data_IF_014700800105
#
_entry.id   IF_014700800105
#
_cell.length_a   1.000
_cell.length_b   1.000
_cell.length_c   1.000
_cell.angle_alpha   90.00
_cell.angle_beta   90.00
_cell.angle_gamma   90.00
#
_symmetry.space_group_name_H-M   'P 1'
#
loop_
_entity.id
_entity.type
_entity.pdbx_description
1 polymer ?
#
# COMPACT_ATOMS: atom_id res chain seq x y z
N UNK A 1 -58.72 -9.89 23.52
CA UNK A 1 -58.29 -8.86 22.95
C UNK A 1 -56.80 -9.11 23.29
N UNK A 2 -56.32 -9.40 22.13
CA UNK A 2 -54.97 -10.10 22.10
C UNK A 2 -53.16 -8.77 21.90
N UNK A 3 -52.82 -8.41 22.78
CA UNK A 3 -51.98 -7.75 22.72
C UNK A 3 -50.84 -8.31 21.58
N UNK A 4 -50.60 -8.17 20.50
CA UNK A 4 -49.23 -8.66 19.80
C UNK A 4 -48.13 -7.60 20.03
N UNK A 5 -47.15 -7.64 20.83
CA UNK A 5 -45.55 -7.35 20.84
C UNK A 5 -45.09 -7.37 19.75
N UNK A 6 -44.72 -6.19 19.13
CA UNK A 6 -43.74 -5.85 18.03
C UNK A 6 -42.47 -6.19 18.52
N UNK A 7 -41.37 -7.63 18.36
CA UNK A 7 -40.07 -7.46 18.43
C UNK A 7 -39.01 -6.79 17.56
N UNK A 8 -39.16 -5.95 17.70
CA UNK A 8 -38.25 -5.22 16.87
C UNK A 8 -36.52 -5.35 17.00
N UNK A 9 -36.26 -6.48 16.21
CA UNK A 9 -34.92 -6.94 15.68
C UNK A 9 -33.90 -5.90 15.46
N UNK A 10 -33.32 -5.20 15.69
CA UNK A 10 -31.90 -4.44 15.70
C UNK A 10 -31.07 -5.06 14.98
N UNK A 11 -30.93 -5.27 13.70
CA UNK A 11 -30.05 -6.20 13.09
C UNK A 11 -28.75 -5.12 13.29
N UNK A 12 -28.05 -4.65 14.07
CA UNK A 12 -26.75 -4.19 13.56
C UNK A 12 -25.61 -4.87 12.64
N UNK A 13 -26.02 -4.23 11.68
CA UNK A 13 -25.11 -4.37 10.24
C UNK A 13 -23.59 -3.74 11.05
N UNK A 14 -22.68 -4.53 12.02
CA UNK A 14 -21.14 -4.56 11.47
C UNK A 14 -21.09 -4.28 10.75
N UNK A 15 -20.91 -3.04 10.04
CA UNK A 15 -19.78 -3.08 8.58
C UNK A 15 -18.22 -2.97 9.10
N UNK A 16 -17.68 -4.22 8.70
CA UNK A 16 -16.65 -4.82 8.76
C UNK A 16 -16.18 -3.49 7.66
N UNK A 17 -15.24 -2.35 7.93
CA UNK A 17 -14.27 -1.90 7.55
C UNK A 17 -13.59 -2.62 6.67
N UNK A 18 -13.45 -2.64 5.20
CA UNK A 18 -12.52 -3.15 4.33
C UNK A 18 -11.95 -2.14 3.91
N UNK A 19 -10.58 -1.93 3.78
CA UNK A 19 -9.91 -0.73 2.39
C UNK A 19 -10.53 -1.60 2.09
N UNK A 20 -11.82 -0.32 0.39
CA UNK A 20 -12.36 -0.64 -0.65
C UNK A 20 -11.45 -0.48 -1.44
N UNK A 21 -11.99 -1.14 -2.61
CA UNK A 21 -10.73 -0.92 -3.99
C UNK A 21 -10.84 0.81 -3.92
N UNK A 22 -9.46 0.85 -4.98
CA UNK A 22 -9.25 2.00 -5.72
C UNK A 22 -10.21 2.56 -6.04
N UNK A 23 -10.46 4.14 -5.40
CA UNK A 23 -11.52 4.66 -5.56
C UNK A 23 -11.53 4.96 -7.50
N UNK A 24 -12.83 5.03 -8.19
CA UNK A 24 -12.65 4.99 -9.85
C UNK A 24 -11.89 6.20 -10.07
N UNK A 25 -11.85 7.74 -9.45
CA UNK A 25 -10.89 8.68 -9.80
C UNK A 25 -9.67 8.44 -9.93
N UNK A 26 -9.25 7.94 -8.81
CA UNK A 26 -8.02 7.67 -8.37
C UNK A 26 -7.51 6.96 -8.98
N UNK A 27 -7.91 5.55 -9.71
CA UNK A 27 -7.63 4.47 -10.66
C UNK A 27 -7.50 4.91 -11.74
N UNK A 28 -8.06 6.01 -12.74
CA UNK A 28 -7.73 6.61 -14.14
C UNK A 28 -6.59 7.51 -13.76
N UNK A 29 -6.64 7.60 -13.21
CA UNK A 29 -5.11 9.06 -12.95
C UNK A 29 -4.03 8.30 -12.93
N UNK A 30 -3.96 6.74 -12.46
CA UNK A 30 -2.64 6.03 -11.92
C UNK A 30 -2.32 5.49 -13.53
N UNK A 31 -0.72 6.08 -14.14
CA UNK A 31 -0.32 5.02 -15.58
C UNK A 31 -0.39 3.60 -15.27
N UNK A 32 -0.16 2.99 -16.71
CA UNK A 32 -0.42 1.80 -16.48
C UNK A 32 1.03 0.79 -16.74
N UNK A 33 2.42 2.12 -16.86
CA UNK A 33 3.64 1.26 -16.12
C UNK A 33 4.23 1.50 -15.03
N UNK A 34 3.16 0.85 -14.03
CA UNK A 34 2.94 1.24 -12.74
C UNK A 34 3.88 -0.12 -12.21
N UNK A 35 4.64 0.27 -11.27
CA UNK A 35 5.71 -0.68 -10.82
C UNK A 35 4.76 -1.84 -9.14
N UNK A 36 4.29 -0.48 -8.34
CA UNK A 36 3.94 -0.82 -7.13
C UNK A 36 2.49 -0.01 -6.80
N UNK A 37 1.53 -0.62 -6.23
CA UNK A 37 0.49 -0.01 -5.53
C UNK A 37 0.46 -0.35 -4.34
N UNK A 38 0.64 0.39 -3.27
CA UNK A 38 0.02 0.10 -1.94
C UNK A 38 -1.25 1.07 -1.72
N UNK A 39 -2.73 0.25 -1.15
CA UNK A 39 -3.27 0.70 -0.50
C UNK A 39 -3.79 1.01 0.55
N UNK A 40 -4.07 1.75 1.35
CA UNK A 40 -3.93 2.12 3.23
C UNK A 40 -5.28 2.54 3.01
N UNK A 41 -6.22 1.70 3.91
CA UNK A 41 -7.96 1.76 4.56
C UNK A 41 -7.38 2.64 5.66
N UNK A 42 -7.08 4.25 5.95
CA UNK A 42 -6.59 5.23 6.70
C UNK A 42 -7.33 5.02 7.79
N UNK A 43 -8.97 5.14 7.63
CA UNK A 43 -10.22 5.14 8.88
C UNK A 43 -10.05 3.22 9.68
N UNK A 44 -9.64 2.57 8.91
CA UNK A 44 -9.22 1.01 9.95
C UNK A 44 -7.94 1.03 10.67
N UNK A 45 -6.80 1.96 10.15
CA UNK A 45 -5.61 2.06 10.86
C UNK A 45 -5.91 2.74 12.22
N UNK A 46 -7.32 3.71 12.24
CA UNK A 46 -6.98 4.78 13.22
C UNK A 46 -7.85 3.88 14.36
N UNK A 47 -8.47 2.76 13.87
CA UNK A 47 -9.15 1.55 14.93
C UNK A 47 -8.14 0.95 15.74
N UNK A 48 -6.87 1.21 15.79
CA UNK A 48 -5.76 0.19 15.97
C UNK A 48 -4.62 0.71 16.31
N UNK A 49 -4.06 0.64 18.35
CA UNK A 49 -2.70 1.35 18.52
C UNK A 49 -1.58 0.14 18.10
N UNK A 50 -1.57 -0.97 17.28
CA UNK A 50 -1.12 -1.69 17.04
C UNK A 50 -0.47 -0.43 15.44
N UNK A 51 -1.59 -0.83 14.58
CA UNK A 51 -1.53 0.12 13.45
C UNK A 51 -0.94 1.33 13.40
N UNK A 52 -1.39 2.34 14.30
CA UNK A 52 -0.87 3.47 14.23
C UNK A 52 0.70 3.52 15.26
N UNK A 53 1.14 2.90 16.01
CA UNK A 53 2.56 2.52 16.25
C UNK A 53 3.17 2.14 14.95
N UNK A 54 3.13 0.82 13.99
CA UNK A 54 3.30 0.69 13.34
C UNK A 54 3.70 1.93 11.89
N UNK A 55 2.52 2.40 11.49
CA UNK A 55 2.44 3.47 10.97
C UNK A 55 3.75 5.03 11.72
N UNK A 56 4.03 5.18 12.82
CA UNK A 56 5.07 6.02 13.30
C UNK A 56 6.33 5.49 12.97
N UNK A 57 6.60 4.00 13.08
CA UNK A 57 7.93 3.64 12.84
C UNK A 57 8.52 3.43 11.08
N UNK A 58 7.35 3.30 10.38
CA UNK A 58 7.56 3.23 9.00
C UNK A 58 7.47 3.78 8.15
N UNK A 59 6.68 5.34 8.24
CA UNK A 59 6.27 6.28 7.77
C UNK A 59 7.72 7.00 7.73
N UNK A 60 7.75 7.00 5.73
CA UNK A 60 9.08 7.67 5.17
C UNK A 60 8.83 9.06 5.51
N UNK A 61 9.66 9.71 5.67
CA UNK A 61 9.91 11.33 5.38
C UNK A 61 9.12 12.15 4.92
N UNK A 62 8.75 11.66 3.68
CA UNK A 62 8.31 12.40 2.12
C UNK A 62 6.77 12.30 2.73
N UNK A 63 6.32 11.16 3.52
CA UNK A 63 4.92 11.00 4.04
C UNK A 63 4.63 12.32 5.64
N UNK A 64 5.36 12.17 6.49
CA UNK A 64 4.64 13.65 7.06
C UNK A 64 5.24 14.21 6.38
N UNK A 65 6.06 14.63 5.69
CA UNK A 65 5.87 16.28 4.68
C UNK A 65 4.54 16.23 4.03
N UNK A 66 3.87 15.32 3.89
CA UNK A 66 2.47 14.80 2.89
C UNK A 66 1.61 15.60 3.56
N UNK A 67 1.30 14.29 5.23
CA UNK A 67 0.43 14.79 6.04
C UNK A 67 0.72 16.50 6.71
N UNK A 68 1.77 16.88 6.70
CA UNK A 68 1.75 18.05 7.30
C UNK A 68 1.63 18.96 5.92
N UNK A 69 1.72 18.93 4.91
CA UNK A 69 1.23 19.90 3.50
C UNK A 69 -0.59 19.95 3.96
N UNK A 70 -1.21 18.50 3.63
CA UNK A 70 -2.80 18.30 3.93
C UNK A 70 -3.24 19.69 4.67
N UNK A 71 -2.09 19.40 6.54
CA UNK A 71 -3.00 19.86 7.25
C UNK A 71 -2.17 21.60 6.70
N UNK A 72 -1.62 22.09 5.94
CA UNK A 72 -1.35 23.30 5.44
C UNK A 72 -2.31 23.41 5.15
N UNK A 73 -3.29 23.29 4.13
CA UNK A 73 -4.00 23.24 3.33
C UNK A 73 -5.80 23.19 3.93
N UNK A 74 -5.42 22.38 4.76
CA UNK A 74 -7.06 22.56 5.77
C UNK A 74 -7.39 21.35 5.85
N UNK A 75 -6.66 20.39 5.25
CA UNK A 75 -7.07 18.73 5.39
C UNK A 75 -6.17 18.46 6.60
N UNK A 76 -7.26 17.44 7.75
CA UNK A 76 -6.81 16.82 8.80
C UNK A 76 -6.75 15.61 8.22
N UNK A 77 -4.90 14.82 7.78
CA UNK A 77 -5.29 13.22 7.41
C UNK A 77 -6.11 12.40 8.49
N UNK A 78 -5.69 12.49 9.86
CA UNK A 78 -6.75 11.66 11.26
C UNK A 78 -7.92 12.27 11.38
N UNK A 79 -8.13 12.39 10.69
CA UNK A 79 -9.94 12.92 10.34
C UNK A 79 -10.66 12.67 9.14
N UNK A 80 -9.99 13.57 8.22
CA UNK A 80 -10.76 13.87 6.64
C UNK A 80 -10.06 12.59 5.80
N UNK A 81 -9.43 12.02 6.16
CA UNK A 81 -8.82 11.21 5.38
C UNK A 81 -9.37 9.53 5.43
N UNK A 82 -10.08 9.15 4.46
CA UNK A 82 -10.31 8.09 4.69
C UNK A 82 -9.70 6.65 3.91
N UNK A 83 -8.90 6.61 2.72
CA UNK A 83 -7.67 6.12 2.07
C UNK A 83 -7.19 6.89 1.55
N UNK A 84 -5.53 5.91 1.59
CA UNK A 84 -4.48 6.28 0.88
C UNK A 84 -4.29 5.40 -0.09
N UNK A 85 -3.80 5.90 -1.23
CA UNK A 85 -3.15 4.98 -2.43
C UNK A 85 -2.10 5.50 -2.93
N UNK A 86 -1.00 4.91 -3.09
CA UNK A 86 -0.02 5.43 -3.57
C UNK A 86 0.52 4.31 -5.10
N UNK A 87 1.12 5.00 -6.10
CA UNK A 87 1.23 4.31 -7.18
C UNK A 87 3.09 4.80 -7.54
N UNK A 88 3.86 3.87 -7.49
CA UNK A 88 4.87 3.76 -8.14
C UNK A 88 5.18 3.86 -9.33
N UNK A 89 5.28 4.35 -10.58
CA UNK A 89 5.53 3.93 -12.22
C UNK A 89 7.28 4.88 -12.33
N UNK A 90 7.07 4.17 -13.78
CA UNK A 90 8.27 4.31 -14.40
C UNK A 90 8.16 5.87 -15.28
N UNK A 91 8.43 6.99 -14.87
CA UNK A 91 8.56 7.73 -16.18
C UNK A 91 9.45 7.75 -17.63
N UNK A 92 9.79 6.88 -18.35
CA UNK A 92 10.85 6.67 -19.51
C UNK A 92 12.32 7.34 -18.35
N UNK A 93 13.02 7.98 -18.96
CA UNK A 93 14.38 8.17 -18.18
C UNK A 93 14.15 8.87 -16.76
N UNK A 94 13.16 9.59 -16.51
CA UNK A 94 13.75 10.15 -15.47
C UNK A 94 13.10 8.99 -13.88
N UNK A 95 13.28 7.88 -14.25
CA UNK A 95 13.41 6.75 -13.24
C UNK A 95 11.66 6.70 -12.75
N UNK A 96 11.91 5.97 -11.36
CA UNK A 96 10.46 6.06 -10.57
C UNK A 96 10.09 7.35 -10.29
N UNK A 97 8.65 7.41 -10.07
CA UNK A 97 7.92 8.41 -10.04
C UNK A 97 6.61 7.99 -8.98
N UNK A 98 6.31 8.43 -8.10
CA UNK A 98 5.36 8.43 -6.87
C UNK A 98 3.99 9.40 -6.91
N UNK A 99 3.02 9.01 -7.25
CA UNK A 99 1.89 9.73 -6.96
C UNK A 99 0.82 9.07 -6.16
N UNK A 100 0.10 10.23 -5.09
CA UNK A 100 -0.79 9.82 -3.65
C UNK A 100 -1.99 10.06 -4.48
N UNK A 101 -2.92 9.56 -4.08
CA UNK A 101 -4.21 9.50 -3.96
C UNK A 101 -5.19 9.57 -2.68
N UNK A 102 -5.30 11.08 -2.28
CA UNK A 102 -6.19 11.09 -1.04
C UNK A 102 -7.27 10.71 -1.17
N UNK A 103 -8.47 10.09 -0.71
CA UNK A 103 -10.00 10.14 -0.91
C UNK A 103 -10.58 9.87 0.53
N UNK A 104 -11.19 11.10 1.03
CA UNK A 104 -12.09 11.47 2.52
C UNK A 104 -13.53 12.86 2.41
N UNK A 105 -13.36 12.59 3.68
CA UNK A 105 -14.45 13.60 3.65
C UNK A 105 -14.24 15.33 3.65
N UNK A 106 -13.29 15.67 2.89
CA UNK A 106 -12.93 17.12 3.00
C UNK A 106 -13.75 17.52 2.05
N UNK A 107 -13.92 18.88 1.95
CA UNK A 107 -14.80 19.80 1.02
C UNK A 107 -13.68 20.24 -0.06
N UNK A 108 -13.64 19.79 -0.93
CA UNK A 108 -12.97 20.96 -2.06
C UNK A 108 -13.40 21.93 -1.94
N UNK A 109 -14.22 23.07 -1.96
CA UNK A 109 -14.46 24.56 -1.50
C UNK A 109 -13.92 24.78 -0.48
N UNK A 110 -14.05 24.12 0.78
CA UNK A 110 -13.19 24.62 1.66
C UNK A 110 -11.81 24.90 1.72
N UNK A 111 -10.51 23.50 1.30
CA UNK A 111 -9.34 23.61 0.78
C UNK A 111 -9.03 24.82 -0.06
N UNK A 112 -9.63 24.87 -1.73
CA UNK A 112 -10.07 25.78 -2.10
C UNK A 112 -10.04 27.49 -1.80
N UNK A 113 -10.90 27.45 -0.58
CA UNK A 113 -11.42 28.61 0.36
C UNK A 113 -9.70 29.19 1.32
N UNK A 114 -9.02 27.54 1.70
CA UNK A 114 -7.61 28.15 2.60
C UNK A 114 -6.79 28.61 1.55
N UNK A 115 -6.59 28.15 0.50
CA UNK A 115 -5.63 28.05 -0.50
C UNK A 115 -5.43 29.65 -1.15
N UNK A 116 -6.12 29.64 -1.30
CA UNK A 116 -6.56 31.06 -1.36
C UNK A 116 -6.22 32.46 -0.21
N UNK A 117 -6.78 32.05 0.47
CA UNK A 117 -6.45 32.84 1.81
C UNK A 117 -4.33 33.02 2.24
N UNK A 118 -4.60 31.49 1.63
CA UNK A 118 -3.07 31.68 2.17
C UNK A 118 -1.79 32.32 0.24
N UNK A 119 -2.74 32.97 0.26
CA UNK A 119 -2.57 33.59 -1.19
C UNK A 119 -1.36 32.17 -2.00
N UNK A 120 -1.91 30.88 -2.43
CA UNK A 120 -1.38 29.99 -3.70
C UNK A 120 -1.99 30.00 -4.44
N UNK A 121 -1.34 30.56 -5.75
CA UNK A 121 -1.84 30.68 -6.93
C UNK A 121 -1.72 29.42 -7.48
N UNK A 122 -2.78 28.57 -8.82
CA UNK A 122 -2.50 27.30 -9.18
C UNK A 122 -1.79 27.51 -10.42
N UNK A 123 -0.58 26.68 -10.79
CA UNK A 123 0.03 26.56 -12.04
C UNK A 123 -1.18 25.85 -13.16
N UNK A 124 -1.60 25.88 -14.18
CA UNK A 124 -2.10 25.37 -15.20
C UNK A 124 -1.24 24.33 -15.91
N UNK A 125 -2.12 23.00 -15.93
CA UNK A 125 -1.27 22.44 -16.45
C UNK A 125 -2.49 21.37 -17.34
N UNK A 126 -2.42 21.24 -18.41
CA UNK A 126 -3.20 21.16 -19.65
C UNK A 126 -4.28 22.17 -18.93
N UNK A 127 -5.67 21.54 -18.46
CA UNK A 127 -6.92 22.04 -18.58
C UNK A 127 -7.52 22.57 -16.72
N UNK A 128 -6.25 21.67 -16.12
CA UNK A 128 -6.16 21.18 -14.51
C UNK A 128 -5.48 22.43 -13.53
N UNK A 129 -6.38 22.78 -12.40
CA UNK A 129 -5.65 23.80 -11.80
C UNK A 129 -5.00 22.68 -10.75
N UNK A 130 -3.42 23.02 -10.90
CA UNK A 130 -2.18 22.40 -10.01
C UNK A 130 -1.86 23.25 -8.93
N UNK A 131 -1.87 22.68 -7.19
CA UNK A 131 -1.79 23.72 -6.87
C UNK A 131 -0.65 23.51 -5.51
N UNK A 132 0.30 24.44 -5.84
CA UNK A 132 1.78 23.96 -4.53
C UNK A 132 1.28 24.09 -3.71
N UNK A 133 2.39 22.79 -3.25
CA UNK A 133 2.32 22.56 -1.67
C UNK A 133 3.54 22.78 -0.78
N UNK A 134 4.14 22.44 0.08
CA UNK A 134 5.20 22.89 1.13
C UNK A 134 6.02 21.42 0.57
N UNK A 135 7.30 21.85 0.94
CA UNK A 135 8.38 20.37 -0.11
C UNK A 135 8.32 20.13 -0.86
N UNK A 136 7.76 20.96 -1.98
CA UNK A 136 7.97 20.76 -3.49
C UNK A 136 6.68 20.05 -3.89
N UNK A 137 6.40 19.35 -3.06
CA UNK A 137 4.66 18.68 -3.54
C UNK A 137 4.05 19.88 -4.32
N UNK A 138 3.07 19.00 -5.03
CA UNK A 138 1.72 19.86 -5.74
C UNK A 138 0.31 18.72 -5.18
N UNK A 139 -0.62 19.56 -6.04
CA UNK A 139 -1.48 18.69 -5.61
C UNK A 139 -2.29 18.75 -6.75
N UNK A 140 -3.90 18.34 -6.79
CA UNK A 140 -4.45 18.68 -7.37
C UNK A 140 -5.81 18.13 -6.97
N UNK A 141 -7.33 18.43 -7.74
CA UNK A 141 -8.48 17.76 -7.38
C UNK A 141 -8.98 16.43 -8.51
N UNK A 142 -9.28 15.12 -7.87
CA UNK A 142 -9.79 14.38 -9.42
C UNK A 142 -11.33 14.94 -8.91
N UNK A 143 -11.94 15.20 -8.00
CA UNK A 143 -13.30 15.03 -7.55
C UNK A 143 -13.90 15.53 -6.37
N UNK A 144 -14.99 15.94 -5.82
CA UNK A 144 -15.39 16.52 -4.63
C UNK A 144 -14.73 15.82 -3.22
N UNK A 145 -14.11 14.67 -3.42
CA UNK A 145 -14.41 14.04 -2.20
C UNK A 145 -12.62 13.25 -2.52
N UNK A 146 -11.86 13.34 -3.36
CA UNK A 146 -10.40 12.78 -4.24
C UNK A 146 -9.46 13.98 -4.34
N UNK A 147 -8.02 13.87 -4.21
CA UNK A 147 -7.31 14.91 -4.60
C UNK A 147 -5.95 13.33 -5.51
N UNK A 148 -4.92 14.17 -5.84
CA UNK A 148 -3.82 13.70 -6.17
C UNK A 148 -2.93 14.79 -5.61
N UNK A 149 -1.68 13.97 -5.48
CA UNK A 149 -0.68 14.53 -4.90
C UNK A 149 0.93 13.99 -4.73
N UNK A 150 1.93 14.69 -5.46
CA UNK A 150 3.30 14.31 -5.14
C UNK A 150 3.96 15.58 -6.51
N UNK A 151 5.30 14.83 -6.38
CA UNK A 151 6.23 15.80 -7.27
C UNK A 151 5.75 16.62 -8.31
N UNK A 152 5.89 17.43 -9.21
CA UNK A 152 5.07 17.72 -10.42
C UNK A 152 5.80 17.26 -11.11
N UNK A 153 6.52 16.35 -11.81
CA UNK A 153 6.50 15.27 -12.69
C UNK A 153 6.10 14.25 -12.23
N UNK A 154 6.20 13.48 -11.00
CA UNK A 154 5.06 12.32 -10.68
C UNK A 154 3.52 12.85 -11.13
N UNK A 155 2.84 14.28 -10.38
CA UNK A 155 1.53 15.02 -11.06
C UNK A 155 1.15 15.10 -12.44
N UNK A 156 2.18 15.74 -13.18
CA UNK A 156 2.30 15.80 -14.70
C UNK A 156 1.90 14.21 -15.34
N UNK A 157 2.56 12.71 -14.70
CA UNK A 157 2.29 11.75 -15.46
C UNK A 157 0.78 11.00 -15.17
N UNK A 158 0.53 11.35 -13.56
CA UNK A 158 -0.95 10.81 -13.65
C UNK A 158 -2.33 11.51 -13.83
N UNK A 159 -2.20 12.75 -14.59
CA UNK A 159 -2.63 13.84 -15.42
C UNK A 159 -2.79 13.12 -16.90
N UNK A 160 -1.53 13.25 -17.39
CA UNK A 160 -1.48 12.58 -18.72
C UNK A 160 -2.51 11.48 -18.76
N UNK A 161 -2.09 10.50 -17.54
CA UNK A 161 -2.81 9.47 -18.25
C UNK A 161 -4.26 9.26 -17.95
N UNK A 162 -4.86 9.93 -16.62
CA UNK A 162 -6.45 10.35 -16.92
C UNK A 162 -7.22 11.44 -17.91
N UNK A 163 -6.51 12.27 -18.67
CA UNK A 163 -6.60 12.95 -19.58
C UNK A 163 -6.40 12.36 -20.89
N UNK A 164 -6.24 10.94 -20.84
CA UNK A 164 -5.87 10.12 -22.04
C UNK A 164 -4.35 10.95 -23.31
N UNK A 165 -3.62 11.07 -22.64
CA UNK A 165 -2.90 10.99 -23.26
C UNK A 165 -1.74 10.11 -22.85
N UNK A 166 -1.69 9.27 -21.96
CA UNK A 166 -0.97 7.96 -21.46
C UNK A 166 -2.05 7.12 -21.16
N UNK A 167 -1.53 5.86 -21.52
CA UNK A 167 -2.12 4.68 -20.35
C UNK A 167 -2.48 4.27 -19.88
N UNK A 168 -3.84 3.93 -18.84
CA UNK A 168 -3.69 4.21 -17.67
C UNK A 168 -3.95 2.83 -17.16
N UNK A 169 -3.98 2.68 -15.85
CA UNK A 169 -4.26 1.21 -15.31
C UNK A 169 -4.65 -0.10 -15.85
N UNK A 170 -5.69 0.24 -15.91
CA UNK A 170 -6.69 -0.33 -16.88
C UNK A 170 -6.66 -0.97 -17.90
N UNK A 171 -5.24 -0.64 -18.93
CA UNK A 171 -4.34 -1.13 -19.65
C UNK A 171 -3.77 -1.93 -19.55
N UNK A 172 -3.46 -2.37 -18.37
CA UNK A 172 -2.57 -3.58 -17.64
C UNK A 172 -2.92 -4.52 -16.87
N UNK A 173 -3.94 -5.48 -17.82
CA UNK A 173 -4.72 -6.86 -17.42
C UNK A 173 -3.49 -7.62 -16.14
N UNK A 174 -2.36 -7.85 -16.46
CA UNK A 174 -2.13 -8.57 -15.12
C UNK A 174 -1.85 -7.75 -13.99
N UNK A 175 -1.84 -6.60 -14.04
CA UNK A 175 -1.59 -5.74 -12.29
C UNK A 175 -3.24 -5.79 -12.10
N UNK A 176 -4.13 -5.57 -13.02
CA UNK A 176 -6.17 -5.46 -12.87
C UNK A 176 -6.23 -6.78 -12.11
N UNK A 177 -5.84 -7.79 -12.12
CA UNK A 177 -5.80 -9.23 -12.01
C UNK A 177 -5.18 -9.22 -10.41
N UNK A 178 -4.58 -9.05 -10.35
CA UNK A 178 -3.43 -9.06 -9.09
C UNK A 178 -4.22 -8.33 -8.02
N UNK A 179 -4.74 -6.97 -8.63
CA UNK A 179 -5.28 -6.19 -7.71
C UNK A 179 -6.78 -6.50 -6.91
N UNK A 180 -7.43 -7.52 -7.89
CA UNK A 180 -8.77 -8.02 -7.58
C UNK A 180 -8.27 -9.24 -6.66
N UNK A 181 -7.42 -9.36 -6.85
CA UNK A 181 -7.35 -10.51 -5.73
C UNK A 181 -6.72 -10.20 -4.10
N UNK A 182 -6.74 -8.96 -3.98
CA UNK A 182 -6.13 -8.32 -2.62
C UNK A 182 -6.86 -7.10 -1.82
N UNK A 183 -7.54 -6.68 -3.07
CA UNK A 183 -8.55 -5.33 -2.57
C UNK A 183 -9.55 -5.15 -1.45
N UNK A 184 -8.89 -6.25 -0.21
CA UNK A 184 -9.17 -6.59 0.77
C UNK A 184 -9.03 -6.17 2.57
N UNK A 185 -7.78 -6.12 2.42
CA UNK A 185 -6.81 -5.55 3.41
C UNK A 185 -6.78 -4.63 4.02
N UNK A 186 -7.00 -4.07 5.16
CA UNK A 186 -6.46 -2.70 5.89
C UNK A 186 -5.40 -2.24 5.08
N UNK A 187 -4.25 -2.87 5.36
CA UNK A 187 -3.11 -2.43 4.05
C UNK A 187 -3.24 -3.82 2.99
N UNK A 188 -3.02 -2.87 1.80
CA UNK A 188 -2.68 -4.05 0.76
C UNK A 188 -1.71 -2.99 -0.46
N UNK A 189 -1.01 -4.29 -1.08
CA UNK A 189 0.03 -3.57 -2.59
C UNK A 189 0.04 -5.02 -3.08
N UNK A 190 0.45 -4.34 -4.64
CA UNK A 190 0.50 -4.95 -5.38
C UNK A 190 1.76 -4.47 -5.93
N UNK A 191 2.94 -5.50 -6.34
CA UNK A 191 4.20 -5.23 -7.09
C UNK A 191 4.02 -5.76 -8.60
N UNK A 192 4.94 -5.13 -9.74
CA UNK A 192 5.22 -5.95 -10.66
C UNK A 192 6.22 -7.03 -10.90
N UNK A 193 6.68 -7.45 -11.93
CA UNK A 193 7.93 -8.34 -11.65
C UNK A 193 9.27 -7.38 -11.43
N UNK A 194 9.75 -6.47 -11.92
CA UNK A 194 10.44 -5.89 -11.13
C UNK A 194 10.65 -5.54 -9.30
N UNK A 195 9.41 -5.17 -9.44
CA UNK A 195 9.28 -4.55 -8.23
C UNK A 195 9.39 -6.21 -7.01
N UNK A 196 8.71 -6.90 -7.31
CA UNK A 196 8.59 -8.42 -6.57
C UNK A 196 10.42 -8.65 -6.57
N UNK A 197 11.19 -8.65 -7.75
CA UNK A 197 12.36 -9.42 -7.86
C UNK A 197 13.55 -8.62 -6.80
N UNK A 198 13.18 -7.04 -6.62
CA UNK A 198 13.86 -5.98 -5.96
C UNK A 198 13.13 -6.58 -4.18
N UNK A 199 12.56 -6.54 -3.86
CA UNK A 199 11.83 -7.39 -3.06
C UNK A 199 12.31 -8.69 -2.27
N UNK A 200 12.19 -9.69 -2.76
CA UNK A 200 13.37 -11.29 -2.96
C UNK A 200 14.34 -10.86 -2.87
N UNK A 201 15.17 -9.86 -3.40
CA UNK A 201 16.84 -9.82 -3.38
C UNK A 201 16.89 -9.02 -1.72
N UNK A 202 16.30 -8.36 -1.93
CA UNK A 202 16.11 -7.61 -0.39
C UNK A 202 16.08 -8.74 1.28
N UNK A 203 14.62 -8.75 0.95
CA UNK A 203 14.25 -10.36 1.73
C UNK A 203 15.58 -11.48 2.15
N UNK A 204 15.62 -11.97 0.78
CA UNK A 204 16.70 -13.08 0.62
C UNK A 204 18.11 -13.01 1.35
N UNK A 205 18.92 -11.88 1.23
CA UNK A 205 19.99 -11.25 1.11
C UNK A 205 21.04 -12.13 0.58
N UNK A 206 21.79 -12.95 1.74
CA UNK A 206 22.87 -13.38 1.02
C UNK A 206 22.56 -15.05 0.78
N UNK A 207 21.06 -15.42 1.29
CA UNK A 207 20.47 -16.78 1.14
C UNK A 207 19.94 -16.67 -0.36
N UNK A 208 19.83 -15.92 -1.01
CA UNK A 208 20.00 -15.20 -2.23
C UNK A 208 20.69 -15.86 -3.69
N UNK A 209 21.85 -15.50 -2.52
CA UNK A 209 23.43 -16.51 -3.41
C UNK A 209 23.58 -18.40 -3.16
N UNK A 210 22.02 -18.97 -2.58
CA UNK A 210 22.70 -20.02 -2.14
C UNK A 210 21.68 -21.18 -3.40
N UNK A 211 21.48 -20.55 -4.28
CA UNK A 211 20.45 -21.13 -5.65
C UNK A 211 20.90 -19.86 -7.12
N UNK A 212 20.44 -20.57 -8.15
CA UNK A 212 20.30 -20.04 -9.54
C UNK A 212 19.53 -18.68 -9.24
N UNK A 213 19.22 -17.59 -8.30
CA UNK A 213 18.47 -17.28 -8.01
C UNK A 213 18.13 -15.68 -9.56
N UNK A 214 19.41 -15.44 -10.25
CA UNK A 214 18.97 -15.24 -11.52
C UNK A 214 18.06 -15.85 -12.84
N UNK A 215 18.00 -17.36 -12.45
CA UNK A 215 17.01 -18.07 -13.10
C UNK A 215 15.83 -17.65 -12.70
N UNK A 216 15.55 -17.89 -11.56
CA UNK A 216 14.15 -17.74 -10.44
C UNK A 216 13.69 -16.62 -10.87
N UNK A 217 14.25 -15.73 -10.67
CA UNK A 217 13.68 -13.83 -10.65
C UNK A 217 13.26 -13.87 -12.26
N UNK A 218 13.70 -14.33 -13.25
CA UNK A 218 13.32 -14.52 -14.45
C UNK A 218 11.74 -14.97 -14.73
N UNK A 219 11.18 -15.92 -13.77
CA UNK A 219 9.90 -17.00 -13.76
C UNK A 219 9.21 -16.21 -12.74
N UNK A 220 9.32 -15.40 -11.92
CA UNK A 220 8.58 -14.08 -11.04
C UNK A 220 7.64 -13.43 -12.14
N UNK A 221 6.24 -13.36 -11.76
CA UNK A 221 5.65 -12.39 -12.18
C UNK A 221 4.97 -11.07 -11.79
N UNK A 222 4.62 -10.89 -10.34
CA UNK A 222 4.59 -10.18 -9.94
C UNK A 222 4.51 -10.67 -7.96
N UNK A 223 4.16 -9.48 -7.22
CA UNK A 223 3.59 -10.45 -5.40
C UNK A 223 2.29 -9.27 -5.16
N UNK A 224 1.71 -10.00 -4.31
CA UNK A 224 0.85 -8.98 -3.96
C UNK A 224 0.87 -9.55 -2.04
N UNK A 225 -0.04 -8.55 -1.56
CA UNK A 225 0.05 -8.75 0.03
C UNK A 225 -1.10 -7.94 0.32
N UNK A 226 -1.51 -8.38 1.70
CA UNK A 226 -2.68 -7.94 2.54
C UNK A 226 -2.14 -7.89 4.01
N UNK A 227 -2.53 -6.62 4.62
CA UNK A 227 -2.39 -6.64 5.97
C UNK A 227 -3.42 -6.13 6.88
N UNK A 228 -3.93 -6.91 7.63
CA UNK A 228 -4.88 -6.19 8.07
C UNK A 228 -4.56 -6.11 10.11
N UNK A 229 -5.35 -5.32 10.46
CA UNK A 229 -5.24 -5.60 12.31
C UNK A 229 -6.00 -5.44 13.01
N UNK A 230 -7.11 -6.59 12.74
CA UNK A 230 -8.05 -7.05 13.63
C UNK A 230 -7.67 -8.17 14.53
N UNK A 231 -8.19 -8.26 15.45
CA UNK A 231 -7.28 -8.89 16.90
C UNK A 231 -5.95 -9.63 16.71
N UNK A 232 -5.17 -8.36 16.81
CA UNK A 232 -3.28 -8.45 16.04
C UNK A 232 -2.89 -8.10 15.05
N UNK A 233 -2.07 -8.91 14.32
CA UNK A 233 -1.76 -8.50 12.94
C UNK A 233 -1.78 -9.77 11.84
N UNK A 234 -2.13 -9.88 11.09
CA UNK A 234 -2.30 -10.51 9.83
C UNK A 234 -1.55 -10.51 8.37
N UNK A 235 -0.70 -10.55 8.46
CA UNK A 235 0.12 -10.80 7.43
C UNK A 235 -0.15 -11.60 5.87
N UNK A 236 -0.40 -11.49 4.73
CA UNK A 236 -0.66 -12.73 3.76
C UNK A 236 0.65 -11.72 3.02
N UNK A 237 1.47 -12.79 2.18
CA UNK A 237 2.18 -12.34 0.95
C UNK A 237 2.13 -13.63 -0.23
N UNK A 238 1.70 -13.38 -1.41
CA UNK A 238 1.80 -14.02 -2.26
C UNK A 238 2.52 -13.83 -3.28
N UNK A 239 3.76 -14.63 -3.80
CA UNK A 239 4.84 -14.30 -5.20
C UNK A 239 4.04 -15.38 -6.60
N UNK A 240 3.45 -14.47 -7.00
CA UNK A 240 2.99 -15.65 -8.57
C UNK A 240 4.07 -15.62 -9.31
N UNK A 241 4.16 -16.74 -9.92
CA UNK A 241 5.51 -17.30 -10.66
C UNK A 241 5.04 -17.67 -11.90
N UNK A 242 6.33 -17.94 -13.16
CA UNK A 242 5.13 -18.74 -14.00
C UNK A 242 4.74 -20.09 -14.50
N UNK A 243 5.40 -20.77 -13.16
CA UNK A 243 5.21 -22.28 -12.98
C UNK A 243 5.63 -22.74 -11.49
N UNK A 244 5.03 -23.93 -11.16
CA UNK A 244 4.79 -24.58 -9.62
C UNK A 244 6.25 -24.81 -9.53
N UNK A 245 7.14 -25.17 -9.95
CA UNK A 245 8.38 -25.50 -9.74
C UNK A 245 9.68 -24.70 -9.05
N UNK A 246 9.06 -23.44 -9.78
CA UNK A 246 9.74 -22.30 -9.52
C UNK A 246 9.38 -21.75 -8.07
N UNK A 247 7.84 -21.42 -7.89
CA UNK A 247 7.18 -21.44 -6.91
C UNK A 247 7.88 -22.20 -6.18
N UNK A 248 7.57 -23.45 -5.75
CA UNK A 248 8.30 -24.43 -4.87
C UNK A 248 9.91 -24.56 -4.36
N UNK A 249 10.90 -23.83 -5.67
CA UNK A 249 12.03 -23.98 -5.02
C UNK A 249 12.04 -22.51 -4.13
N UNK A 250 11.34 -21.46 -4.85
CA UNK A 250 11.27 -19.99 -3.96
C UNK A 250 11.12 -20.62 -2.37
N UNK A 251 9.75 -21.22 -2.32
CA UNK A 251 9.12 -21.29 -1.49
C UNK A 251 10.46 -22.21 -0.47
N UNK A 252 10.84 -22.83 -0.89
CA UNK A 252 12.54 -23.97 0.09
C UNK A 252 13.24 -22.79 0.19
N UNK A 253 13.64 -22.12 -0.61
CA UNK A 253 14.35 -20.91 -0.25
C UNK A 253 14.19 -19.76 0.78
N UNK A 254 13.00 -19.44 0.96
CA UNK A 254 12.19 -18.52 1.85
C UNK A 254 12.03 -19.24 2.99
N UNK A 255 11.80 -20.83 3.06
CA UNK A 255 11.62 -21.21 4.56
C UNK A 255 13.49 -21.33 5.34
N UNK A 256 14.22 -22.17 3.98
CA UNK A 256 15.97 -21.81 4.58
C UNK A 256 16.51 -20.37 5.12
N UNK A 257 15.87 -19.74 4.48
CA UNK A 257 16.56 -18.31 4.95
C UNK A 257 15.65 -18.04 6.73
N UNK A 258 14.24 -18.37 6.53
CA UNK A 258 13.74 -18.43 7.74
C UNK A 258 14.34 -18.82 9.08
N UNK A 259 14.87 -20.03 8.34
CA UNK A 259 15.59 -20.96 9.42
C UNK A 259 17.03 -20.59 9.55
N UNK A 260 17.82 -20.24 8.72
CA UNK A 260 18.72 -19.51 9.25
C UNK A 260 18.66 -18.26 10.16
N UNK A 261 18.04 -16.98 9.80
CA UNK A 261 17.44 -16.34 11.09
C UNK A 261 17.35 -16.56 11.88
N UNK A 262 16.18 -17.62 12.06
CA UNK A 262 16.37 -18.00 13.52
C UNK A 262 17.67 -18.74 14.23
N UNK A 263 18.38 -18.98 13.78
CA UNK A 263 19.71 -19.21 14.58
C UNK A 263 19.94 -18.25 15.13
N UNK A 264 20.30 -16.94 14.93
CA UNK A 264 20.89 -15.52 14.96
C UNK A 264 19.90 -14.27 16.14
N UNK A 265 18.36 -14.88 15.33
CA UNK A 265 17.69 -14.00 16.02
C UNK A 265 17.64 -13.86 17.77
N UNK A 266 17.23 -12.92 18.09
CA UNK A 266 16.69 -12.37 19.44
C UNK A 266 15.71 -13.64 19.89
N UNK A 267 15.16 -13.80 21.06
CA UNK A 267 14.13 -14.42 21.76
C UNK A 267 12.69 -13.91 21.15
N UNK A 268 12.51 -12.79 21.17
CA UNK A 268 11.41 -11.91 20.68
C UNK A 268 11.37 -11.87 18.88
N UNK A 269 12.12 -12.24 18.57
CA UNK A 269 12.31 -12.21 16.75
C UNK A 269 11.86 -13.84 16.46
N UNK A 270 12.75 -14.50 17.43
CA UNK A 270 12.74 -16.05 17.15
C UNK A 270 11.53 -16.53 17.52
N UNK A 271 10.25 -15.95 18.50
CA UNK A 271 9.05 -16.46 18.83
C UNK A 271 7.97 -15.46 17.32
N UNK A 272 8.66 -14.53 16.73
CA UNK A 272 7.72 -13.83 15.57
C UNK A 272 7.91 -14.79 14.20
N UNK A 273 9.24 -15.36 14.24
CA UNK A 273 9.78 -16.07 13.60
C UNK A 273 8.95 -17.79 13.36
N UNK A 274 8.68 -18.12 14.57
CA UNK A 274 7.59 -19.46 14.42
C UNK A 274 6.15 -19.24 14.10
N UNK A 275 5.66 -17.75 13.58
CA UNK A 275 4.66 -18.03 13.50
C UNK A 275 4.71 -17.60 11.96
N UNK A 276 5.63 -17.70 11.31
CA UNK A 276 5.56 -17.69 10.03
C UNK A 276 5.50 -18.55 9.28
N UNK A 277 4.35 -18.78 8.47
CA UNK A 277 4.66 -19.97 7.86
C UNK A 277 4.35 -19.87 6.08
N UNK A 278 5.45 -20.67 5.52
CA UNK A 278 5.74 -20.65 3.99
C UNK A 278 5.54 -22.06 3.23
N UNK A 279 4.20 -21.80 2.13
CA UNK A 279 3.87 -22.67 1.03
C UNK A 279 4.33 -22.14 -0.07
N UNK A 280 3.71 -23.57 -1.36
CA UNK A 280 3.59 -23.22 -2.72
C UNK A 280 2.41 -23.79 -2.98
N UNK A 281 1.60 -23.36 -3.75
CA UNK A 281 0.64 -23.79 -4.32
C UNK A 281 0.09 -23.38 -5.71
N UNK A 282 0.45 -24.48 -6.53
CA UNK A 282 0.48 -24.54 -8.47
C UNK A 282 1.81 -23.52 -8.10
N UNK A 283 1.48 -21.77 -9.43
CA UNK A 283 2.49 -21.52 -9.29
C UNK A 283 2.62 -20.52 -8.40
N UNK A 284 2.42 -20.45 -7.18
CA UNK A 284 2.47 -19.08 -6.13
C UNK A 284 2.72 -19.91 -4.95
N UNK A 285 4.33 -18.74 -4.42
CA UNK A 285 4.36 -18.76 -2.87
C UNK A 285 3.84 -18.44 -2.10
N UNK A 286 3.13 -19.05 -1.10
CA UNK A 286 2.33 -18.06 0.02
C UNK A 286 3.20 -17.86 1.24
N UNK A 287 3.35 -16.65 1.98
CA UNK A 287 3.84 -16.87 3.23
C UNK A 287 3.05 -15.82 4.21
N UNK A 288 2.56 -16.69 5.15
CA UNK A 288 1.64 -16.09 6.41
C UNK A 288 2.38 -15.67 7.39
N UNK A 289 2.22 -14.58 7.92
CA UNK A 289 2.26 -14.43 9.66
C UNK A 289 1.11 -13.96 10.38
N UNK A 290 1.31 -13.96 11.40
CA UNK A 290 0.29 -14.14 12.31
C UNK A 290 0.66 -13.63 13.37
N UNK A 291 0.73 -12.41 14.25
CA UNK A 291 1.27 -11.77 16.11
C UNK A 291 -0.06 -11.22 16.36
N UNK A 292 0.09 -11.81 18.06
CA UNK A 292 -0.77 -10.69 18.34
C UNK A 292 -0.14 -9.18 18.49
N UNK A 293 -0.81 -7.90 19.21
CA UNK A 293 -0.29 -6.64 19.46
C UNK A 293 0.59 -6.88 20.11
N UNK A 294 0.86 -6.84 21.34
CA UNK A 294 2.01 -6.94 22.13
C UNK A 294 3.48 -7.65 21.75
N UNK A 295 2.99 -8.64 20.86
CA UNK A 295 4.21 -9.29 20.14
C UNK A 295 4.28 -8.42 19.02
N UNK A 296 3.99 -8.28 18.30
CA UNK A 296 4.00 -7.11 17.27
C UNK A 296 4.88 -5.79 17.42
N UNK A 297 3.71 -5.07 18.82
CA UNK A 297 4.88 -3.94 18.96
C UNK A 297 5.75 -4.51 19.44
N UNK A 298 6.40 -5.20 19.66
CA UNK A 298 7.64 -5.72 20.27
C UNK A 298 8.52 -5.96 19.16
N UNK A 299 7.91 -6.33 18.60
CA UNK A 299 8.98 -6.93 16.97
C UNK A 299 9.53 -5.79 16.33
N UNK A 300 8.36 -4.81 15.89
CA UNK A 300 8.25 -3.02 15.52
C UNK A 300 10.02 -2.42 15.93
N UNK A 301 10.33 -2.87 16.73
CA UNK A 301 11.35 -2.07 17.05
C UNK A 301 12.52 -2.89 17.39
N UNK A 302 12.55 -4.01 16.98
CA UNK A 302 13.59 -5.37 16.94
C UNK A 302 14.37 -5.04 15.62
N UNK A 303 15.53 -5.30 15.82
CA UNK A 303 16.82 -5.15 14.50
C UNK A 303 16.27 -5.82 13.41
N UNK A 304 15.46 -6.94 13.92
CA UNK A 304 14.52 -7.87 12.52
C UNK A 304 14.06 -6.98 11.61
N UNK A 305 13.24 -6.11 12.42
CA UNK A 305 12.01 -5.21 11.49
C UNK A 305 12.68 -3.62 10.86
N UNK A 306 14.13 -3.55 11.69
CA UNK A 306 15.11 -2.46 11.09
C UNK A 306 15.18 -2.46 9.73
N UNK A 307 15.75 -3.96 9.40
CA UNK A 307 16.43 -4.75 8.51
C UNK A 307 15.90 -4.80 7.38
N UNK A 308 14.20 -5.25 7.73
CA UNK A 308 13.55 -5.15 6.60
C UNK A 308 12.23 -3.99 6.27
N UNK A 309 12.47 -2.80 6.89
CA UNK A 309 11.33 -1.48 7.10
C UNK A 309 12.64 -0.51 5.77
N UNK A 310 13.76 -1.07 5.66
CA UNK A 310 14.61 -0.02 5.24
C UNK A 310 14.51 -0.51 3.57
#
# INVERSE_FOLDING_TARGET
MKAMSSVFVLVILSSAAWAGPIGSSARTAIPSDVQQIITVDYRALKGSDTAMALKAQVLPPSMKEFETALKGVGIDPDKDVDQLTFAAYRKGKQGIKVVGAAQGSFSEKVVLKKIRLNKIRPVKYHDTDVYPMSSGMQMTFLDENSLLFGDSSALQGALDARDGYAPTLDSNPAFADMIGSVDSGTVWSVLDQQGTQNMLLSALGDAGKLADFDTLKKRVVGSRYTMNFTNGVNFDLDVVTSDSVTAATLSSLVKAGVLYRKMTASPIEKAALEEVTVNSDSSVLQMHFKAEDKQFQSLIHSDLFAAVSK
#
